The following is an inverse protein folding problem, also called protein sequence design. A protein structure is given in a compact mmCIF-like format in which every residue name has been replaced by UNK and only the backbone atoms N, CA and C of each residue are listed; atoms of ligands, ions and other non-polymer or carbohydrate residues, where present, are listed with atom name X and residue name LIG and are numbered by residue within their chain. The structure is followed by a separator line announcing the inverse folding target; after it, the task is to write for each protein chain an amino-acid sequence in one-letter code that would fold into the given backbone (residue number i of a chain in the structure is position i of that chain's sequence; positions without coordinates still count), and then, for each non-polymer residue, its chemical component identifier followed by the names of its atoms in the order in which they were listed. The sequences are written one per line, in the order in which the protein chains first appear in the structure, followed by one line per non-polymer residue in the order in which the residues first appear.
data_IF_928310910650
#
_entry.id   IF_928310910650
#
_cell.length_a   1.000
_cell.length_b   1.000
_cell.length_c   1.000
_cell.angle_alpha   90.00
_cell.angle_beta   90.00
_cell.angle_gamma   90.00
#
_symmetry.space_group_name_H-M   'P 1'
#
loop_
_entity.id
_entity.type
_entity.pdbx_description
1 polymer ?
#
# COMPACT_ATOMS: atom_id res chain seq x y z
N UNK A 1 -1.20 22.96 29.57
CA UNK A 1 -1.48 22.03 28.76
C UNK A 1 -1.11 21.24 27.75
N UNK A 2 0.27 20.72 27.71
CA UNK A 2 1.12 20.61 26.93
C UNK A 2 0.26 19.62 26.40
N UNK A 3 0.14 19.51 24.62
CA UNK A 3 -0.01 18.58 23.91
C UNK A 3 1.02 17.55 23.79
N UNK A 4 0.50 16.54 24.15
CA UNK A 4 2.16 15.47 24.05
C UNK A 4 1.74 14.52 22.46
N UNK A 5 2.40 14.71 21.77
CA UNK A 5 2.81 14.11 20.37
C UNK A 5 2.98 12.76 20.43
N UNK A 6 1.91 11.93 20.66
CA UNK A 6 2.34 10.82 20.43
C UNK A 6 3.37 10.33 19.91
N UNK A 7 4.75 9.91 20.25
CA UNK A 7 5.46 9.41 19.60
C UNK A 7 4.97 8.13 19.26
N UNK A 8 4.58 7.85 17.33
CA UNK A 8 4.04 7.00 17.36
C UNK A 8 4.80 5.64 16.88
N UNK A 9 5.18 4.25 17.88
CA UNK A 9 5.50 3.46 17.89
C UNK A 9 5.63 2.78 16.26
N UNK A 10 6.39 1.84 16.14
CA UNK A 10 6.60 0.82 15.16
C UNK A 10 5.33 -0.05 15.14
N UNK A 11 5.39 -0.59 16.73
CA UNK A 11 4.09 -1.47 17.04
C UNK A 11 2.76 -0.77 16.89
N UNK A 12 2.93 0.45 17.13
CA UNK A 12 1.67 1.02 16.77
C UNK A 12 1.18 1.37 15.50
N UNK A 13 2.25 1.26 14.68
CA UNK A 13 2.16 1.43 12.99
C UNK A 13 1.55 -0.16 12.62
N UNK A 14 2.69 -0.88 13.00
CA UNK A 14 2.01 -2.78 12.55
C UNK A 14 0.52 -2.73 13.18
N UNK A 15 0.28 -2.28 14.67
CA UNK A 15 -0.93 -2.86 14.86
C UNK A 15 -1.89 -2.12 14.18
N UNK A 16 -2.03 -1.00 13.77
CA UNK A 16 -2.99 -0.39 12.70
C UNK A 16 -2.94 -1.06 11.42
N UNK A 17 -1.68 -1.39 11.01
CA UNK A 17 -1.59 -2.21 9.61
C UNK A 17 -2.18 -3.57 9.71
N UNK A 18 -2.17 -4.40 10.96
CA UNK A 18 -2.74 -5.32 11.28
C UNK A 18 -4.30 -5.54 11.40
N UNK A 19 -4.52 -4.91 11.95
CA UNK A 19 -6.20 -4.13 12.14
C UNK A 19 -6.89 -3.50 10.87
N UNK A 20 -6.01 -3.26 10.37
CA UNK A 20 -6.49 -2.90 8.53
C UNK A 20 -6.70 -3.99 7.64
N UNK A 21 -5.22 -5.33 7.60
CA UNK A 21 -5.53 -6.19 6.87
C UNK A 21 -6.37 -7.13 7.35
N UNK A 22 -6.53 -7.21 8.58
CA UNK A 22 -8.13 -8.21 9.08
C UNK A 22 -9.15 -7.64 9.00
N UNK A 23 -9.28 -6.77 9.23
CA UNK A 23 -10.69 -6.14 8.67
C UNK A 23 -10.96 -5.99 6.76
N UNK A 24 -9.80 -6.48 6.46
CA UNK A 24 -9.65 -7.13 4.93
C UNK A 24 -9.80 -8.18 4.58
N UNK A 25 -10.00 -9.19 5.55
CA UNK A 25 -9.99 -10.36 5.47
C UNK A 25 -8.62 -11.21 4.52
N UNK A 26 -7.60 -10.33 4.76
CA UNK A 26 -6.50 -10.80 4.35
C UNK A 26 -5.14 -11.35 5.10
N UNK A 27 -5.01 -12.75 4.85
CA UNK A 27 -3.64 -13.09 5.50
C UNK A 27 -3.13 -12.58 5.14
N UNK A 28 -1.72 -12.23 6.67
CA UNK A 28 -0.52 -11.69 6.63
C UNK A 28 -0.02 -12.27 7.61
N UNK A 29 1.28 -12.04 7.57
CA UNK A 29 2.35 -12.22 8.39
C UNK A 29 3.23 -11.23 8.78
N UNK A 30 3.82 -10.90 9.90
CA UNK A 30 4.43 -10.21 10.20
C UNK A 30 6.10 -10.51 10.74
N UNK A 31 6.94 -10.23 10.13
CA UNK A 31 8.29 -10.17 10.23
C UNK A 31 9.21 -9.42 10.62
N UNK A 32 10.25 -9.54 10.57
CA UNK A 32 11.45 -9.05 11.17
C UNK A 32 11.84 -8.43 12.46
N UNK A 33 12.00 -7.53 12.62
CA UNK A 33 12.21 -7.08 14.20
C UNK A 33 11.48 -7.05 15.18
N UNK A 34 10.20 -6.63 15.05
CA UNK A 34 8.96 -6.42 15.46
C UNK A 34 8.68 -7.91 16.29
N UNK A 35 8.64 -9.19 15.24
CA UNK A 35 8.36 -10.28 15.39
C UNK A 35 9.27 -10.89 16.54
N UNK A 36 10.88 -10.74 16.83
CA UNK A 36 11.77 -11.04 17.30
C UNK A 36 11.33 -10.36 18.67
N UNK A 37 10.95 -9.16 18.56
CA UNK A 37 11.04 -7.87 20.28
C UNK A 37 10.03 -8.41 20.84
N UNK A 38 9.30 -9.70 20.21
CA UNK A 38 7.96 -10.03 21.29
C UNK A 38 8.93 -11.22 22.28
N UNK A 39 9.86 -11.50 21.80
CA UNK A 39 10.78 -12.65 22.41
C UNK A 39 12.16 -12.10 23.51
N UNK A 40 12.00 -11.14 23.52
CA UNK A 40 12.98 -10.07 24.65
C UNK A 40 13.87 -9.48 24.10
N UNK A 41 14.27 -9.11 22.69
CA UNK A 41 15.76 -8.98 22.68
C UNK A 41 15.83 -7.19 22.05
N UNK A 42 16.13 -5.95 22.12
CA UNK A 42 15.72 -4.78 22.16
C UNK A 42 16.77 -4.42 21.35
N UNK A 43 15.80 -4.38 19.91
CA UNK A 43 16.76 -4.04 18.79
C UNK A 43 15.99 -3.21 18.07
N UNK A 44 16.83 -1.66 18.00
CA UNK A 44 16.86 -0.30 17.35
C UNK A 44 16.64 -0.69 15.97
N UNK A 45 15.80 -0.82 14.93
CA UNK A 45 15.62 -1.21 13.43
C UNK A 45 14.18 -0.34 13.78
N UNK A 46 13.51 0.20 13.08
CA UNK A 46 11.98 1.06 13.28
C UNK A 46 11.71 1.00 12.09
N UNK A 47 11.57 -0.60 11.73
CA UNK A 47 11.57 -1.02 10.39
C UNK A 47 10.23 -2.00 10.45
N UNK A 48 8.97 -1.82 10.12
CA UNK A 48 8.66 -2.97 10.35
C UNK A 48 8.04 -4.23 8.52
N UNK A 49 8.43 -5.44 8.68
CA UNK A 49 7.94 -6.12 7.73
C UNK A 49 6.93 -6.63 7.66
N UNK A 50 6.11 -6.62 6.32
CA UNK A 50 4.39 -7.76 6.27
C UNK A 50 4.51 -8.19 5.30
N UNK A 51 4.20 -9.45 4.75
CA UNK A 51 3.68 -10.60 4.35
C UNK A 51 2.40 -10.37 4.21
N UNK A 52 1.81 -9.87 2.74
CA UNK A 52 0.43 -10.29 2.27
C UNK A 52 0.15 -11.32 1.78
N UNK A 53 -0.63 -11.97 1.93
CA UNK A 53 -1.50 -12.45 0.45
C UNK A 53 -1.89 -12.17 -0.12
N UNK A 54 -1.74 -11.60 -1.36
CA UNK A 54 -1.90 -10.99 -2.35
C UNK A 54 -1.35 -11.63 -3.40
N UNK A 55 -2.38 -11.48 -4.66
CA UNK A 55 -2.32 -12.08 -5.87
C UNK A 55 -0.96 -11.31 -6.85
N UNK A 56 0.20 -11.76 -7.24
CA UNK A 56 1.58 -10.67 -7.34
C UNK A 56 1.65 -9.84 -8.22
N UNK A 57 0.46 -10.18 -9.18
CA UNK A 57 -0.25 -9.18 -10.66
C UNK A 57 -0.22 -7.49 -9.82
N UNK A 58 -0.77 -7.61 -9.01
CA UNK A 58 -1.49 -6.78 -7.52
C UNK A 58 -0.99 -5.77 -7.49
N UNK A 59 0.40 -6.27 -6.29
CA UNK A 59 1.05 -5.69 -5.43
C UNK A 59 1.79 -4.36 -6.05
N UNK A 60 2.27 -4.43 -7.39
CA UNK A 60 2.91 -3.40 -7.55
C UNK A 60 2.03 -2.44 -7.54
N UNK A 61 1.02 -2.07 -8.13
CA UNK A 61 -0.32 -1.30 -8.32
C UNK A 61 -0.52 -0.44 -6.80
N UNK A 62 -0.68 -1.42 -6.19
CA UNK A 62 -0.73 -0.92 -4.67
C UNK A 62 0.29 -0.38 -3.85
N UNK A 63 1.33 -1.42 -4.08
CA UNK A 63 2.55 -0.15 -3.38
C UNK A 63 2.93 1.22 -4.03
N UNK A 64 2.69 1.10 -5.27
CA UNK A 64 3.04 2.49 -5.57
C UNK A 64 1.62 3.74 -5.44
N UNK A 65 0.73 2.78 -5.45
CA UNK A 65 -0.25 3.86 -5.19
C UNK A 65 -0.66 4.37 -3.57
N UNK A 66 -0.21 3.75 -2.22
CA UNK A 66 0.48 3.38 -1.18
C UNK A 66 1.17 4.40 -1.11
N UNK A 67 2.29 4.38 -1.57
CA UNK A 67 3.23 5.20 -1.43
C UNK A 67 3.48 6.43 -1.70
N UNK A 68 2.76 7.04 -3.12
CA UNK A 68 2.10 8.30 -3.81
C UNK A 68 1.53 8.91 -3.00
N UNK A 69 -0.01 8.28 -1.59
CA UNK A 69 -1.03 8.65 -1.03
C UNK A 69 0.58 9.43 0.03
N UNK A 70 1.37 8.56 0.96
CA UNK A 70 1.74 8.76 1.90
C UNK A 70 3.01 10.05 1.58
N UNK A 71 3.23 10.05 0.13
CA UNK A 71 4.46 10.71 -0.11
C UNK A 71 3.91 12.45 -0.25
N UNK A 72 2.32 12.67 -0.12
CA UNK A 72 1.47 13.38 -0.22
C UNK A 72 1.06 13.94 -1.38
N UNK A 73 1.13 13.12 -2.33
CA UNK A 73 0.75 13.13 -4.39
C UNK A 73 1.27 14.32 -4.74
N UNK A 74 2.42 14.59 -4.70
CA UNK A 74 3.48 15.49 -5.16
C UNK A 74 4.38 15.19 -6.30
N UNK A 75 4.62 14.08 -6.60
CA UNK A 75 5.57 13.66 -7.28
C UNK A 75 4.89 13.52 -8.70
N UNK A 76 5.17 14.08 -9.91
CA UNK A 76 5.10 13.63 -10.96
C UNK A 76 5.82 12.35 -11.76
N UNK A 77 6.79 11.95 -11.04
CA UNK A 77 7.65 11.10 -11.70
C UNK A 77 6.98 10.08 -11.12
N UNK A 78 6.52 9.65 -10.04
CA UNK A 78 5.65 8.44 -9.25
C UNK A 78 4.42 8.27 -9.94
N UNK A 79 3.70 9.44 -10.07
CA UNK A 79 2.16 9.12 -10.99
C UNK A 79 2.40 8.83 -12.43
N UNK A 80 3.68 9.18 -13.15
CA UNK A 80 3.98 8.35 -14.36
C UNK A 80 4.11 6.91 -14.06
N UNK A 81 4.81 6.77 -13.42
CA UNK A 81 5.13 5.26 -12.49
C UNK A 81 3.91 4.18 -12.33
N UNK A 82 3.03 4.89 -11.69
CA UNK A 82 1.92 4.08 -11.33
C UNK A 82 0.99 3.81 -12.47
N UNK A 83 0.70 5.33 -13.67
CA UNK A 83 -0.47 4.66 -14.87
C UNK A 83 0.60 3.86 -15.82
N UNK A 84 1.78 3.59 -15.34
CA UNK A 84 2.90 2.66 -16.76
C UNK A 84 2.08 1.60 -16.40
N UNK A 85 2.47 1.42 -15.12
CA UNK A 85 2.12 -0.34 -14.20
C UNK A 85 1.23 -0.48 -14.82
N UNK A 86 -0.40 0.34 -14.52
CA UNK A 86 -1.38 -0.25 -14.87
C UNK A 86 -1.71 -0.18 -16.48
N UNK A 87 -1.22 0.85 -16.97
CA UNK A 87 -1.20 0.52 -18.52
C UNK A 87 -0.89 -0.99 -19.06
N UNK A 88 0.44 -1.40 -18.58
CA UNK A 88 1.52 -2.47 -18.98
C UNK A 88 0.64 -4.01 -18.49
N UNK A 89 0.19 -3.66 -17.11
CA UNK A 89 -0.24 -4.73 -17.29
C UNK A 89 -1.95 -5.43 -16.39
N UNK A 90 -2.60 -4.03 -16.99
CA UNK A 90 -4.20 -3.61 -16.85
C UNK A 90 -4.89 -5.20 -17.28
N UNK A 91 -4.28 -5.46 -18.38
CA UNK A 91 -5.25 -6.84 -19.13
C UNK A 91 -5.11 -7.90 -18.33
N UNK A 92 -3.86 -7.90 -17.50
CA UNK A 92 -4.00 -9.09 -16.58
C UNK A 92 -4.46 -9.13 -14.87
N UNK A 93 -4.68 -7.85 -14.68
CA UNK A 93 -5.27 -7.45 -13.46
C UNK A 93 -6.62 -7.42 -13.25
N UNK A 94 -7.15 -8.58 -12.45
CA UNK A 94 -8.65 -8.51 -11.87
C UNK A 94 -8.89 -6.67 -11.38
N UNK A 95 -10.12 -6.21 -11.77
CA UNK A 95 -9.91 -5.17 -11.59
C UNK A 95 -10.71 -5.21 -10.39
N UNK A 96 -11.95 -6.28 -10.43
CA UNK A 96 -12.63 -6.24 -9.32
C UNK A 96 -11.83 -6.39 -7.55
N UNK A 97 -10.84 -7.26 -8.14
CA UNK A 97 -9.57 -7.17 -6.92
C UNK A 97 -8.95 -5.92 -6.53
N UNK A 98 -8.81 -5.49 -7.70
CA UNK A 98 -8.05 -3.98 -7.70
C UNK A 98 -9.09 -2.89 -6.88
N UNK A 99 -10.39 -2.66 -6.97
CA UNK A 99 -11.50 -1.87 -6.50
C UNK A 99 -11.42 -2.20 -5.54
N UNK A 100 -11.74 -3.47 -4.65
CA UNK A 100 -11.68 -3.61 -3.57
C UNK A 100 -10.74 -3.33 -2.71
N UNK A 101 -9.42 -3.67 -3.10
CA UNK A 101 -8.10 -3.23 -2.27
C UNK A 101 -7.66 -1.53 -2.10
N UNK A 102 -8.27 -1.38 -3.46
CA UNK A 102 -7.94 0.00 -3.14
C UNK A 102 -9.17 0.66 -1.95
N UNK A 103 -10.33 0.70 -2.30
CA UNK A 103 -11.22 1.23 -0.98
C UNK A 103 -10.66 1.28 0.17
N UNK A 104 -10.43 -0.16 0.46
CA UNK A 104 -9.75 -0.67 2.04
C UNK A 104 -8.48 0.00 2.19
N UNK A 105 -7.96 0.39 1.46
CA UNK A 105 -6.28 0.91 1.17
C UNK A 105 -6.90 2.68 1.30
N UNK A 106 -7.88 2.68 1.09
CA UNK A 106 -8.34 4.30 0.70
C UNK A 106 -7.31 5.11 -0.52
N UNK A 107 -7.22 4.33 -1.43
CA UNK A 107 -6.49 4.88 -2.84
C UNK A 107 -7.33 4.80 -3.69
N UNK A 108 -8.89 4.72 -3.75
CA UNK A 108 -9.81 4.17 -4.67
C UNK A 108 -9.92 5.64 -5.96
N UNK A 109 -10.15 6.79 -5.04
CA UNK A 109 -9.75 7.84 -6.12
C UNK A 109 -8.36 8.09 -7.09
N UNK A 110 -7.43 7.50 -6.38
CA UNK A 110 -5.85 7.50 -7.10
C UNK A 110 -5.80 6.43 -8.13
N UNK A 111 -6.77 5.20 -7.72
CA UNK A 111 -6.88 4.42 -8.58
C UNK A 111 -7.52 4.36 -10.04
N UNK A 112 -8.82 5.44 -10.06
CA UNK A 112 -9.76 5.59 -10.86
C UNK A 112 -8.75 6.86 -11.71
N UNK A 113 -8.23 7.45 -11.01
CA UNK A 113 -7.54 8.53 -11.59
C UNK A 113 -6.65 8.07 -12.75
N UNK A 114 -5.76 7.36 -11.75
CA UNK A 114 -4.80 6.37 -12.91
C UNK A 114 -5.35 5.40 -14.34
N UNK A 115 -6.35 4.64 -14.28
CA UNK A 115 -7.00 3.92 -15.10
C UNK A 115 -7.22 4.58 -15.88
N UNK A 116 -8.12 5.64 -15.50
CA UNK A 116 -8.69 6.67 -16.71
C UNK A 116 -7.79 7.28 -17.55
N UNK A 117 -6.03 7.83 -17.26
CA UNK A 117 -5.00 8.37 -17.75
C UNK A 117 -4.71 6.91 -18.60
N UNK A 118 -4.65 5.91 -17.67
CA UNK A 118 -4.03 4.70 -18.64
C UNK A 118 -5.05 4.28 -19.71
N UNK A 119 -6.48 4.28 -20.20
CA UNK A 119 -6.89 4.15 -20.84
C UNK A 119 -7.22 5.17 -22.13
N UNK A 120 -6.57 6.56 -21.93
CA UNK A 120 -6.80 7.78 -22.65
C UNK A 120 -5.50 7.70 -23.33
N UNK A 121 -4.37 6.78 -23.30
CA UNK A 121 -2.69 6.71 -23.58
C UNK A 121 -2.75 5.64 -24.37
N UNK A 122 -3.91 4.57 -24.00
CA UNK A 122 -4.19 3.16 -24.95
C UNK A 122 -4.96 3.70 -26.52
N UNK A 123 -5.81 4.65 -26.53
CA UNK A 123 -6.69 5.03 -27.58
C UNK A 123 -5.38 6.02 -28.52
N UNK A 124 -4.80 6.37 -28.18
CA UNK A 124 -3.59 7.56 -28.51
C UNK A 124 -2.49 6.66 -29.80
N UNK A 125 -2.38 5.44 -29.94
CA UNK A 125 -1.64 5.09 -30.69
C UNK A 125 -2.53 4.64 -31.88
#
# INVERSE_FOLDING_TARGET
MSSSTDVVSALDVALRVAAALESLGCEYFIGGSLACSLQGEPRATNDIDLVVAMMPRHVRAFAELLWYREGGEVSSKQWRDIVEVLRVSGAEIDDQYLSMWAEKLRVEDLLTRAQAEAAAKLGSQ
#
